data_IF_738085866860
#
_entry.id   IF_738085866860
#
_cell.length_a   1.000
_cell.length_b   1.000
_cell.length_c   1.000
_cell.angle_alpha   90.00
_cell.angle_beta   90.00
_cell.angle_gamma   90.00
#
_symmetry.space_group_name_H-M   'P 1'
#
loop_
_entity.id
_entity.type
_entity.pdbx_description
1 polymer ?
#
# COMPACT_ATOMS: atom_id res chain seq x y z
N UNK A 1 -27.75 -1.20 13.31
CA UNK A 1 -26.71 0.11 13.02
C UNK A 1 -25.77 -0.83 13.25
N UNK A 2 -25.02 -1.20 11.68
CA UNK A 2 -24.00 -2.20 11.38
C UNK A 2 -23.21 -1.01 10.79
N UNK A 3 -21.60 -0.54 11.87
CA UNK A 3 -21.02 -0.17 11.92
C UNK A 3 -19.54 -1.22 11.16
N UNK A 4 -20.11 -0.79 9.47
CA UNK A 4 -18.73 -1.17 8.74
C UNK A 4 -17.79 -0.50 8.90
N UNK A 5 -16.84 -0.68 9.75
CA UNK A 5 -15.65 -0.11 10.23
C UNK A 5 -14.95 -1.04 8.83
N UNK A 6 -15.06 0.12 7.84
CA UNK A 6 -14.21 0.29 6.56
C UNK A 6 -11.98 -0.35 7.35
N UNK A 7 -11.73 -1.40 6.62
CA UNK A 7 -10.84 -1.67 7.28
C UNK A 7 -9.22 -0.47 6.31
N UNK A 8 -8.72 0.13 7.21
CA UNK A 8 -8.04 1.51 7.15
C UNK A 8 -6.30 0.80 6.09
N UNK A 9 -7.22 -0.56 5.86
CA UNK A 9 -6.05 -1.22 4.37
C UNK A 9 -6.72 -1.86 3.62
N UNK A 10 -6.40 -1.73 2.58
CA UNK A 10 -7.29 -2.34 1.40
C UNK A 10 -6.10 -3.30 0.51
N UNK A 11 -6.49 -4.31 -0.34
CA UNK A 11 -5.70 -5.04 -0.99
C UNK A 11 -5.12 -4.20 -2.27
N UNK A 12 -4.20 -4.47 -3.09
CA UNK A 12 -3.39 -3.96 -3.85
C UNK A 12 -4.47 -4.43 -5.29
N UNK A 13 -4.31 -3.35 -5.98
CA UNK A 13 -5.56 -3.57 -7.32
C UNK A 13 -5.13 -2.78 -8.04
N UNK A 14 -5.40 -2.77 -9.31
CA UNK A 14 -5.25 -2.14 -10.98
C UNK A 14 -3.43 -1.82 -11.36
N UNK A 15 -2.97 -0.91 -11.48
CA UNK A 15 -1.88 -0.60 -11.84
C UNK A 15 -0.64 -0.99 -10.83
N UNK A 16 -0.93 -0.41 -9.91
CA UNK A 16 -0.48 -0.87 -8.01
C UNK A 16 -0.05 -2.25 -8.32
N UNK A 17 -0.81 -3.07 -8.30
CA UNK A 17 -0.58 -4.74 -8.41
C UNK A 17 0.38 -5.24 -10.17
N UNK A 18 -0.57 -4.95 -10.89
CA UNK A 18 0.56 -4.84 -11.96
C UNK A 18 1.81 -4.35 -12.33
N UNK A 19 2.47 -3.50 -11.20
CA UNK A 19 3.72 -3.05 -11.30
C UNK A 19 4.79 -3.65 -10.31
N UNK A 20 3.60 -4.03 -9.34
CA UNK A 20 4.61 -5.37 -8.23
C UNK A 20 4.98 -6.31 -8.87
N UNK A 21 3.81 -6.87 -9.70
CA UNK A 21 4.03 -8.26 -10.33
C UNK A 21 4.93 -8.33 -11.39
N UNK A 22 5.03 -7.15 -12.70
CA UNK A 22 5.89 -7.15 -13.09
C UNK A 22 7.22 -6.40 -13.09
N UNK A 23 7.75 -5.53 -12.85
CA UNK A 23 8.84 -5.33 -11.84
C UNK A 23 9.19 -5.27 -10.91
N UNK A 24 8.86 -6.14 -9.71
CA UNK A 24 9.11 -6.71 -8.65
C UNK A 24 8.91 -8.18 -8.47
N UNK A 25 8.84 -8.84 -10.00
CA UNK A 25 8.79 -10.03 -9.94
C UNK A 25 7.77 -11.11 -8.61
N UNK A 26 6.92 -9.95 -7.67
CA UNK A 26 6.07 -10.71 -6.50
C UNK A 26 5.21 -11.49 -7.12
N UNK A 27 5.05 -13.08 -7.03
CA UNK A 27 3.76 -13.86 -6.88
C UNK A 27 2.53 -13.24 -6.68
N UNK A 28 1.95 -13.22 -7.28
CA UNK A 28 0.28 -12.92 -8.01
C UNK A 28 -0.41 -13.96 -6.34
N UNK A 29 -0.28 -14.71 -5.82
CA UNK A 29 -0.56 -15.37 -4.58
C UNK A 29 -0.45 -14.69 -3.37
N UNK A 30 1.08 -14.41 -3.23
CA UNK A 30 1.35 -13.35 -1.93
C UNK A 30 1.26 -12.27 -1.89
N UNK A 31 0.93 -11.87 -3.28
CA UNK A 31 0.54 -10.23 -3.77
C UNK A 31 -0.79 -10.33 -3.20
N UNK A 32 -1.82 -11.24 -3.43
CA UNK A 32 -3.52 -11.21 -3.03
C UNK A 32 -3.51 -11.72 -1.98
N UNK A 33 -2.57 -12.76 -1.23
CA UNK A 33 -3.23 -13.50 0.05
C UNK A 33 -2.05 -12.77 1.64
N UNK A 34 -0.98 -11.84 0.96
CA UNK A 34 -0.09 -11.40 2.17
C UNK A 34 -0.01 -9.64 2.40
N UNK A 35 -0.17 -9.65 1.23
CA UNK A 35 0.32 -7.89 0.91
C UNK A 35 -0.85 -7.00 1.07
N UNK A 36 -0.80 -5.86 1.74
CA UNK A 36 -1.79 -5.15 1.60
C UNK A 36 -1.24 -3.31 1.50
N UNK A 37 -2.37 -2.69 1.42
CA UNK A 37 -1.93 -1.22 0.37
C UNK A 37 -2.87 -0.42 1.78
N UNK A 38 -2.46 0.80 1.86
CA UNK A 38 -3.09 1.85 2.75
C UNK A 38 -2.70 3.11 1.26
N UNK A 39 -3.94 3.59 1.42
CA UNK A 39 -4.13 5.09 0.45
C UNK A 39 -4.25 5.97 1.13
N UNK A 40 -3.51 7.34 0.45
CA UNK A 40 -3.89 8.90 1.33
C UNK A 40 -3.66 9.78 -0.08
N UNK A 41 -4.80 10.38 0.31
CA UNK A 41 -4.83 11.41 -1.24
C UNK A 41 -3.45 12.70 -0.98
N UNK A 42 -2.85 12.74 -2.22
CA UNK A 42 -1.71 13.76 -2.14
C UNK A 42 -1.69 14.48 -2.88
N UNK A 43 -0.81 15.28 -3.31
CA UNK A 43 -0.17 16.07 -4.64
C UNK A 43 1.46 15.78 -4.58
N UNK A 44 1.75 15.77 -5.87
CA UNK A 44 3.53 15.68 -6.47
C UNK A 44 3.78 17.59 -6.39
N UNK A 45 4.94 17.55 -6.51
CA UNK A 45 5.34 18.58 -6.38
C UNK A 45 4.76 19.61 -7.79
N UNK A 46 4.35 20.23 -8.02
CA UNK A 46 3.70 21.07 -9.28
C UNK A 46 1.94 20.65 -9.07
N UNK A 47 1.63 19.80 -8.07
CA UNK A 47 -0.05 19.72 -8.17
C UNK A 47 -0.65 19.19 -8.86
N UNK A 48 0.08 18.20 -9.26
CA UNK A 48 -0.67 16.81 -9.49
C UNK A 48 -0.91 15.84 -8.82
N UNK A 49 -2.77 15.76 -8.52
CA UNK A 49 -3.07 15.16 -7.49
C UNK A 49 -2.96 13.73 -7.66
N UNK A 50 -2.24 12.45 -7.04
CA UNK A 50 -1.85 11.13 -7.10
C UNK A 50 -2.08 10.77 -5.56
N UNK A 51 -2.59 9.63 -5.42
CA UNK A 51 -2.98 8.70 -4.76
C UNK A 51 -1.60 8.02 -3.91
N UNK A 52 -0.86 8.77 -2.61
CA UNK A 52 -0.13 7.99 -2.42
C UNK A 52 -0.18 6.38 -1.73
N UNK A 53 1.13 5.33 -2.02
CA UNK A 53 0.55 4.10 -1.74
C UNK A 53 1.50 3.99 -0.55
N UNK A 54 1.38 3.35 0.23
CA UNK A 54 2.15 2.33 0.97
C UNK A 54 1.78 0.92 0.94
N UNK A 55 2.48 -0.18 0.67
CA UNK A 55 2.71 -1.57 0.32
C UNK A 55 3.28 -2.26 1.41
N UNK A 56 2.49 -2.94 2.44
CA UNK A 56 3.32 -3.68 3.39
C UNK A 56 2.78 -5.27 3.35
N UNK A 57 3.21 -6.29 4.39
CA UNK A 57 3.01 -7.38 4.51
C UNK A 57 2.47 -7.66 5.73
N UNK A 58 1.47 -8.39 5.66
CA UNK A 58 0.44 -8.58 6.86
C UNK A 58 1.42 -9.56 7.72
N UNK A 59 2.16 -10.52 7.33
CA UNK A 59 3.18 -11.36 7.88
C UNK A 59 4.08 -10.66 8.47
N UNK A 60 4.37 -9.27 7.95
CA UNK A 60 5.47 -8.58 9.21
C UNK A 60 5.03 -7.58 10.23
N UNK A 61 4.08 -7.12 10.11
CA UNK A 61 3.12 -6.58 10.54
C UNK A 61 2.55 -7.48 11.88
N UNK A 62 2.01 -8.34 11.95
CA UNK A 62 1.67 -9.43 12.95
C UNK A 62 3.01 -10.02 13.33
N UNK A 63 4.02 -10.47 12.86
CA UNK A 63 5.47 -11.03 13.78
C UNK A 63 5.92 -9.59 14.49
N UNK A 64 5.41 -8.33 14.33
CA UNK A 64 5.80 -7.52 14.77
C UNK A 64 4.74 -6.78 16.42
N UNK A 65 3.81 -7.60 16.17
CA UNK A 65 2.38 -7.19 16.87
C UNK A 65 1.75 -5.53 16.71
N UNK A 66 1.94 -5.44 15.42
CA UNK A 66 1.59 -3.93 14.91
C UNK A 66 0.22 -4.18 13.99
N UNK A 67 -0.61 -3.46 14.85
CA UNK A 67 -2.41 -3.44 14.52
C UNK A 67 -1.93 -2.07 13.46
N UNK A 68 -2.13 -2.24 12.06
CA UNK A 68 -1.99 -1.32 10.85
C UNK A 68 -3.40 -0.81 10.97
N UNK A 69 -3.50 0.52 11.57
CA UNK A 69 -4.89 1.32 11.91
C UNK A 69 -5.06 1.81 10.68
N UNK A 70 -3.92 2.52 10.09
CA UNK A 70 -4.02 3.47 9.07
C UNK A 70 -2.46 4.38 8.06
N UNK A 71 -2.60 5.27 7.71
CA UNK A 71 -0.93 5.63 6.99
C UNK A 71 -0.41 6.09 7.90
N UNK A 72 -0.71 6.67 9.23
CA UNK A 72 0.31 6.82 10.29
C UNK A 72 0.91 6.12 10.87
N UNK A 73 0.42 4.77 10.93
CA UNK A 73 1.15 3.47 11.39
C UNK A 73 2.47 3.44 11.25
N UNK A 74 2.67 3.37 9.71
CA UNK A 74 3.93 3.52 9.15
C UNK A 74 4.87 4.98 8.86
N UNK A 75 4.36 6.15 9.82
CA UNK A 75 5.41 6.86 10.03
C UNK A 75 5.89 6.74 11.32
N UNK A 76 5.51 5.70 12.00
CA UNK A 76 6.37 5.02 13.76
C UNK A 76 6.96 3.82 13.14
N UNK A 77 6.20 3.13 12.35
CA UNK A 77 7.10 1.71 11.81
C UNK A 77 7.46 1.70 10.50
N UNK A 78 8.13 2.67 9.63
CA UNK A 78 8.71 2.83 8.49
C UNK A 78 9.43 1.79 7.88
N UNK A 79 9.95 0.71 9.01
CA UNK A 79 10.25 -0.58 8.65
C UNK A 79 9.13 -1.40 8.02
N UNK A 80 8.04 -1.50 8.50
CA UNK A 80 7.01 -2.29 7.56
C UNK A 80 6.94 -2.04 6.54
N UNK A 81 7.01 -1.18 5.58
CA UNK A 81 6.77 -0.74 3.92
C UNK A 81 7.53 -1.74 3.56
N UNK A 82 6.87 -2.28 3.08
CA UNK A 82 7.68 -3.36 1.55
C UNK A 82 7.59 -2.13 0.66
N UNK A 83 6.71 -1.50 0.05
CA UNK A 83 6.54 -0.57 -0.98
C UNK A 83 5.88 1.03 -0.68
N UNK A 84 6.92 1.65 -1.31
CA UNK A 84 6.33 3.20 -1.13
C UNK A 84 6.24 3.69 -2.27
N UNK A 85 5.47 4.28 -2.90
CA UNK A 85 5.52 5.46 -3.60
C UNK A 85 3.71 6.11 -4.11
N UNK A 86 3.15 5.87 -5.14
CA UNK A 86 2.20 6.68 -5.46
C UNK A 86 1.62 6.30 -6.96
N UNK A 87 -0.04 6.59 -6.75
CA UNK A 87 -1.01 6.16 -8.11
C UNK A 87 -1.34 7.40 -9.14
N UNK A 88 -1.06 7.41 -10.04
CA UNK A 88 -1.52 8.73 -11.03
C UNK A 88 -3.06 8.26 -11.19
N UNK A 89 -3.70 9.69 -11.69
CA UNK A 89 -5.45 9.18 -12.13
C UNK A 89 -5.46 9.10 -13.00
N UNK A 90 -4.26 8.01 -14.47
CA UNK A 90 -3.87 7.55 -15.19
C UNK A 90 -3.68 5.76 -15.03
N UNK A 91 -4.21 5.66 -13.30
CA UNK A 91 -3.88 4.48 -13.33
C UNK A 91 -2.33 3.69 -13.24
N UNK A 92 -1.65 4.51 -13.29
CA UNK A 92 0.15 4.20 -13.49
C UNK A 92 0.46 4.51 -12.17
N UNK A 93 1.24 3.14 -12.08
CA UNK A 93 1.73 3.06 -10.22
C UNK A 93 3.33 3.09 -10.81
N UNK A 94 3.95 4.12 -9.30
CA UNK A 94 5.63 4.09 -9.28
C UNK A 94 5.36 3.85 -7.53
N UNK A 95 5.78 2.12 -7.60
CA UNK A 95 5.93 2.03 -6.46
C UNK A 95 7.52 1.22 -6.45
N UNK A 96 8.43 2.11 -5.14
CA UNK A 96 9.97 1.36 -4.97
C UNK A 96 9.94 0.47 -3.68
N UNK A 97 10.55 -0.31 -3.69
CA UNK A 97 11.00 -0.67 -2.12
C UNK A 97 11.68 -0.13 -1.49
N UNK A 98 11.42 -0.19 -0.01
CA UNK A 98 11.64 0.83 1.18
C UNK A 98 12.71 -0.27 1.98
#
# INVERSE_FOLDING_TARGET
>A
MWFFKKKPFKEVYGGAWGHLVNKHQIDVDTLHREMRCVEKQGSLDGGTPVTLLRVFRIGDAAKKGVDVSGWETFDKHPDLIAFEGYLTQTNEAFLEPR
#
